data_IF_584846125071
#
_entry.id   IF_584846125071
#
_cell.length_a   1.000
_cell.length_b   1.000
_cell.length_c   1.000
_cell.angle_alpha   90.00
_cell.angle_beta   90.00
_cell.angle_gamma   90.00
#
_symmetry.space_group_name_H-M   'P 1'
#
loop_
_entity.id
_entity.type
_entity.pdbx_description
1 polymer ?
#
# COMPACT_ATOMS: atom_id res chain seq x y z
N UNK A 1 4.34 19.42 12.22
CA UNK A 1 4.34 18.53 10.99
C UNK A 1 4.57 18.76 9.73
N UNK A 2 5.21 19.70 9.16
CA UNK A 2 6.53 19.98 8.22
C UNK A 2 7.63 19.53 8.41
N UNK A 3 8.39 19.64 9.10
CA UNK A 3 9.42 18.95 9.23
C UNK A 3 9.72 17.73 9.53
N UNK A 4 8.57 16.92 10.04
CA UNK A 4 8.90 15.57 10.01
C UNK A 4 8.31 15.00 8.56
N UNK A 5 7.40 15.64 7.97
CA UNK A 5 7.03 15.08 6.70
C UNK A 5 7.77 15.34 5.77
N UNK A 6 8.85 16.65 6.31
CA UNK A 6 10.25 16.94 5.12
C UNK A 6 11.22 16.03 5.37
N UNK A 7 11.25 15.29 6.44
CA UNK A 7 12.19 14.49 6.73
C UNK A 7 11.88 13.04 6.27
N UNK A 8 10.66 12.45 6.48
CA UNK A 8 10.31 11.17 5.73
C UNK A 8 10.11 11.40 3.95
N UNK A 9 10.38 12.53 3.59
CA UNK A 9 9.86 12.35 1.99
C UNK A 9 11.24 12.46 1.81
N UNK A 10 12.01 13.16 2.05
CA UNK A 10 13.55 13.29 1.79
C UNK A 10 14.40 11.91 2.00
N UNK A 11 14.35 11.08 3.06
CA UNK A 11 14.72 9.69 3.32
C UNK A 11 13.84 8.99 2.78
N UNK A 12 12.85 8.83 2.19
CA UNK A 12 12.17 7.81 1.18
C UNK A 12 12.61 7.99 -0.26
N UNK A 13 12.99 9.37 -0.36
CA UNK A 13 13.53 9.18 -1.84
C UNK A 13 15.02 8.95 -1.52
N UNK A 14 15.96 8.93 -0.74
CA UNK A 14 17.16 8.38 -0.49
C UNK A 14 17.31 7.08 -0.84
N UNK A 15 16.20 6.65 -0.43
CA UNK A 15 16.19 4.98 -0.18
C UNK A 15 15.80 4.35 -1.54
N UNK A 16 14.51 5.18 -2.16
CA UNK A 16 14.26 4.73 -3.57
C UNK A 16 14.98 5.09 -4.37
N UNK A 17 16.12 5.84 -5.05
CA UNK A 17 17.30 5.98 -5.52
C UNK A 17 18.43 5.51 -5.48
N UNK A 18 18.56 4.68 -4.26
CA UNK A 18 19.40 3.82 -4.07
C UNK A 18 19.27 2.46 -4.94
N UNK A 19 19.55 2.14 -6.16
CA UNK A 19 19.74 0.91 -6.76
C UNK A 19 19.07 -0.05 -6.58
N UNK A 20 18.49 -0.93 -7.85
CA UNK A 20 18.20 -2.42 -7.03
C UNK A 20 18.47 -3.36 -6.60
N UNK A 21 20.00 -2.77 -5.99
CA UNK A 21 20.89 -4.06 -5.34
C UNK A 21 20.53 -3.01 -3.50
N UNK A 22 20.52 -1.86 -3.30
CA UNK A 22 20.42 -1.51 -1.91
C UNK A 22 19.25 -1.68 -1.06
N UNK A 23 18.96 -3.24 -1.05
CA UNK A 23 17.69 -3.33 0.55
C UNK A 23 18.48 -2.84 1.92
N UNK A 24 18.12 -2.52 2.51
CA UNK A 24 18.89 -1.74 4.00
C UNK A 24 17.65 -2.81 5.22
N UNK A 25 18.47 -3.28 5.82
CA UNK A 25 18.06 -4.37 7.20
C UNK A 25 18.02 -3.83 8.63
N UNK A 26 18.94 -2.45 8.43
CA UNK A 26 19.33 -1.97 9.53
C UNK A 26 19.50 0.10 9.71
N UNK A 27 19.28 0.54 10.25
CA UNK A 27 18.94 1.88 10.44
C UNK A 27 19.90 2.65 11.62
N UNK A 28 20.52 3.12 11.62
CA UNK A 28 21.20 3.99 12.54
C UNK A 28 21.44 5.08 12.38
N UNK A 29 20.65 5.31 13.92
CA UNK A 29 20.36 7.21 14.39
C UNK A 29 21.68 7.49 15.02
N UNK A 30 22.13 8.53 15.02
CA UNK A 30 22.72 9.27 16.03
C UNK A 30 22.38 10.59 16.41
N UNK A 31 21.72 10.94 17.64
CA UNK A 31 21.12 11.64 17.98
C UNK A 31 21.41 12.81 19.05
N UNK A 32 22.86 12.64 19.21
CA UNK A 32 23.86 13.58 19.96
C UNK A 32 23.50 14.98 19.63
N UNK A 33 23.72 15.29 18.29
CA UNK A 33 23.43 16.78 17.81
C UNK A 33 22.37 17.09 17.13
N UNK A 34 21.00 16.85 17.84
CA UNK A 34 19.37 16.87 17.32
C UNK A 34 19.24 18.05 18.26
N UNK A 35 18.35 18.58 18.03
CA UNK A 35 17.90 19.97 18.83
C UNK A 35 16.42 19.80 18.95
N UNK A 36 15.94 20.11 20.09
CA UNK A 36 15.15 20.12 20.77
C UNK A 36 14.00 18.51 20.45
N UNK A 37 12.79 18.84 19.69
CA UNK A 37 12.04 17.54 19.13
C UNK A 37 12.40 16.99 18.13
N UNK A 38 13.59 17.13 17.31
CA UNK A 38 14.37 16.76 15.97
C UNK A 38 14.33 15.22 16.14
N UNK A 39 15.22 14.90 17.51
CA UNK A 39 15.41 13.26 17.74
C UNK A 39 14.07 12.58 17.39
N UNK A 40 12.97 12.98 18.07
CA UNK A 40 12.15 12.02 18.07
C UNK A 40 11.30 11.93 16.71
N UNK A 41 11.40 13.38 16.00
CA UNK A 41 11.06 13.23 14.85
C UNK A 41 11.36 11.95 13.96
N UNK A 42 12.64 12.13 13.94
CA UNK A 42 13.72 11.73 12.99
C UNK A 42 13.50 9.84 13.69
N UNK A 43 13.35 9.41 14.78
CA UNK A 43 12.63 8.41 15.54
C UNK A 43 11.82 7.90 14.82
N UNK A 44 10.83 8.47 14.70
CA UNK A 44 9.46 7.90 14.38
C UNK A 44 9.45 7.94 12.57
N UNK A 45 10.40 8.74 12.29
CA UNK A 45 10.35 9.22 10.53
C UNK A 45 10.96 7.47 10.01
N UNK A 46 12.42 6.87 10.66
CA UNK A 46 13.10 5.74 10.68
C UNK A 46 11.76 4.63 10.79
N UNK A 47 11.47 4.27 11.88
CA UNK A 47 9.97 3.43 11.93
C UNK A 47 9.38 3.64 10.93
N UNK A 48 8.85 4.17 9.81
CA UNK A 48 7.68 4.53 8.88
C UNK A 48 8.55 3.95 7.88
N UNK A 49 10.13 4.80 8.02
CA UNK A 49 10.55 4.01 6.64
C UNK A 49 11.11 2.68 6.77
N UNK A 50 11.26 1.76 7.86
CA UNK A 50 11.57 0.86 8.34
C UNK A 50 10.69 -0.26 7.55
N UNK A 51 9.27 0.46 7.65
CA UNK A 51 8.11 -0.26 7.28
C UNK A 51 8.09 -0.39 6.05
N UNK A 52 8.34 0.55 5.07
CA UNK A 52 8.63 0.58 3.56
C UNK A 52 9.48 -0.09 3.37
N UNK A 53 10.62 -0.32 3.61
CA UNK A 53 11.40 -1.10 3.20
C UNK A 53 11.19 -2.81 3.44
N UNK A 54 10.02 -3.05 4.02
CA UNK A 54 9.53 -4.21 4.26
C UNK A 54 9.00 -5.02 3.19
N UNK A 55 8.99 -4.06 2.13
CA UNK A 55 8.68 -4.61 0.42
C UNK A 55 9.76 -4.57 -0.23
N UNK A 56 10.96 -4.59 0.43
CA UNK A 56 11.79 -4.68 -0.57
C UNK A 56 12.01 -6.23 -0.80
N UNK A 57 12.22 -6.64 -2.13
CA UNK A 57 12.67 -7.86 -2.13
C UNK A 57 13.91 -8.97 -1.62
N UNK A 58 14.60 -7.89 -1.41
CA UNK A 58 16.12 -8.47 -0.54
C UNK A 58 15.77 -9.22 1.37
N UNK A 59 14.68 -8.02 1.44
CA UNK A 59 14.42 -9.02 3.12
C UNK A 59 13.72 -10.75 3.28
N UNK A 60 14.15 -11.04 2.57
CA UNK A 60 13.31 -12.40 2.76
C UNK A 60 14.20 -13.65 3.44
N UNK A 61 15.35 -13.14 4.12
CA UNK A 61 16.07 -13.35 5.18
C UNK A 61 15.96 -13.51 6.38
N UNK A 62 15.26 -12.36 6.74
CA UNK A 62 15.01 -11.96 8.55
C UNK A 62 13.42 -11.34 8.74
N UNK A 63 13.04 -10.70 7.06
CA UNK A 63 11.67 -10.16 7.64
C UNK A 63 11.87 -9.15 9.12
N UNK A 64 12.79 -8.69 8.91
CA UNK A 64 12.80 -7.24 10.03
C UNK A 64 13.79 -5.91 9.71
N UNK A 65 13.50 -4.77 10.22
CA UNK A 65 14.30 -3.65 9.70
C UNK A 65 15.13 -3.87 10.79
N UNK A 66 16.25 -3.50 11.42
CA UNK A 66 16.67 -3.16 13.25
C UNK A 66 17.12 -1.86 12.64
N UNK A 67 16.34 -1.05 13.68
CA UNK A 67 16.60 0.23 14.00
C UNK A 67 17.27 0.36 15.77
N UNK A 68 18.17 0.88 15.46
CA UNK A 68 19.30 1.83 16.59
C UNK A 68 19.52 3.09 16.58
N UNK A 69 19.19 3.94 17.61
CA UNK A 69 19.63 4.79 18.05
C UNK A 69 20.64 4.73 19.35
N UNK A 70 21.46 5.81 19.01
CA UNK A 70 22.55 6.63 19.73
C UNK A 70 22.22 8.33 20.15
N UNK A 71 23.04 8.15 21.34
CA UNK A 71 23.45 9.59 22.12
C UNK A 71 24.32 9.56 22.45
N UNK A 72 25.01 10.52 22.49
CA UNK A 72 26.40 10.58 23.11
C UNK A 72 26.11 11.79 24.81
N UNK A 73 27.15 11.33 25.19
CA UNK A 73 27.11 12.11 26.69
C UNK A 73 26.89 13.07 26.38
N UNK A 74 26.14 14.61 27.41
CA UNK A 74 26.58 15.76 27.36
C UNK A 74 27.53 16.71 27.49
N UNK A 75 28.20 17.05 26.16
CA UNK A 75 29.46 17.81 25.94
C UNK A 75 29.81 19.00 27.20
N UNK A 76 30.35 17.64 27.88
CA UNK A 76 31.23 19.01 29.01
C UNK A 76 33.01 18.94 28.36
N UNK A 77 33.68 20.13 29.39
CA UNK A 77 35.09 20.02 28.88
C UNK A 77 35.87 18.65 29.02
N UNK A 78 35.44 17.12 28.53
CA UNK A 78 36.01 16.18 28.99
C UNK A 78 36.83 16.02 27.37
N UNK A 79 37.62 15.10 27.55
CA UNK A 79 38.51 14.77 26.63
C UNK A 79 38.13 13.77 25.76
N UNK A 80 37.40 13.04 26.12
CA UNK A 80 36.62 11.76 25.30
C UNK A 80 35.01 11.88 25.98
N UNK A 81 33.88 11.60 24.62
CA UNK A 81 32.51 11.68 24.86
C UNK A 81 32.57 10.14 24.62
N UNK A 82 31.63 9.42 25.42
CA UNK A 82 30.92 7.96 24.81
C UNK A 82 29.63 8.17 24.07
N UNK A 83 29.67 7.28 23.36
CA UNK A 83 28.38 7.15 22.44
C UNK A 83 27.99 5.81 23.21
N UNK A 84 26.37 6.08 23.79
CA UNK A 84 25.73 4.99 24.31
C UNK A 84 24.78 4.67 23.22
N UNK A 85 23.98 3.20 22.82
CA UNK A 85 22.81 2.86 22.68
C UNK A 85 22.14 3.05 23.31
N UNK A 86 20.85 3.82 23.08
CA UNK A 86 19.77 4.46 23.52
C UNK A 86 18.58 3.77 22.91
N UNK A 87 18.63 3.02 22.51
CA UNK A 87 17.36 2.35 21.75
C UNK A 87 17.46 1.37 20.61
N UNK A 88 16.41 0.55 20.61
CA UNK A 88 17.23 -0.84 19.85
C UNK A 88 15.23 -1.31 19.53
N UNK A 89 14.87 -1.58 18.20
CA UNK A 89 13.94 -2.03 17.62
C UNK A 89 13.93 -3.02 16.52
N UNK A 90 13.30 -4.18 16.77
CA UNK A 90 13.29 -4.93 15.02
C UNK A 90 11.61 -4.64 14.69
N UNK A 91 11.36 -3.92 13.30
CA UNK A 91 10.06 -3.61 12.67
C UNK A 91 9.91 -4.57 11.43
N UNK A 92 9.40 -5.09 12.18
CA UNK A 92 9.21 -6.82 11.22
C UNK A 92 7.66 -6.34 10.88
N UNK A 93 6.85 -5.32 10.81
CA UNK A 93 5.46 -5.13 10.66
C UNK A 93 5.19 -3.96 9.25
N UNK A 94 4.55 -4.26 8.76
CA UNK A 94 4.17 -3.21 7.78
C UNK A 94 2.82 -2.32 8.06
N UNK A 95 2.93 -0.76 8.99
CA UNK A 95 2.32 -0.30 8.76
C UNK A 95 1.61 0.50 8.18
N UNK A 96 0.18 -0.30 8.09
CA UNK A 96 -0.52 0.41 7.07
C UNK A 96 -1.55 1.41 8.28
N UNK A 97 -2.55 2.88 7.57
CA UNK A 97 -2.56 4.02 8.08
C UNK A 97 -4.09 3.32 8.66
N UNK A 98 -4.40 3.30 9.48
CA UNK A 98 -5.60 2.58 10.21
C UNK A 98 -6.50 4.37 9.93
N UNK A 99 -7.92 4.21 9.79
CA UNK A 99 -8.92 5.27 9.82
C UNK A 99 -9.26 6.25 8.33
N UNK A 100 -7.67 6.12 7.46
CA UNK A 100 -7.54 6.63 6.28
C UNK A 100 -8.59 6.02 5.03
N UNK A 101 -10.01 5.24 5.56
CA UNK A 101 -10.53 4.78 4.82
C UNK A 101 -11.07 5.54 3.55
N UNK A 102 -11.65 6.80 4.07
CA UNK A 102 -12.42 7.70 2.85
C UNK A 102 -11.20 8.92 1.93
N UNK A 103 -11.05 8.45 1.02
CA UNK A 103 -10.04 9.19 -0.17
C UNK A 103 -10.01 10.22 0.42
N UNK A 104 -11.20 11.42 0.54
CA UNK A 104 -11.19 12.51 1.12
C UNK A 104 -10.08 13.23 2.33
N UNK A 105 -9.77 11.82 3.10
CA UNK A 105 -8.75 12.08 4.73
C UNK A 105 -6.93 11.53 3.66
N UNK A 106 -7.09 11.53 2.71
CA UNK A 106 -5.51 11.06 2.03
C UNK A 106 -4.88 12.09 1.39
N UNK A 107 -5.13 13.46 2.11
CA UNK A 107 -4.36 14.46 1.30
C UNK A 107 -2.71 14.61 1.66
N UNK A 108 -2.09 14.84 0.63
CA UNK A 108 -0.39 15.01 1.06
C UNK A 108 -0.49 16.75 0.71
N UNK A 109 -1.04 17.22 0.79
CA UNK A 109 -1.11 18.80 1.01
C UNK A 109 -2.37 19.55 1.99
N UNK A 110 -2.54 20.05 2.98
CA UNK A 110 -3.32 20.59 3.17
C UNK A 110 -3.01 22.58 3.51
N UNK A 111 -3.99 23.43 3.44
CA UNK A 111 -3.99 24.76 3.58
C UNK A 111 -4.08 24.87 5.29
N UNK A 112 -2.46 25.98 5.49
CA UNK A 112 -2.89 26.46 7.02
C UNK A 112 -4.14 27.97 7.35
N UNK A 113 -4.69 27.09 7.85
CA UNK A 113 -5.90 28.30 8.81
C UNK A 113 -5.43 29.43 8.21
N UNK A 114 -4.15 30.25 8.96
CA UNK A 114 -3.92 31.84 9.35
C UNK A 114 -3.83 32.66 7.97
N UNK A 115 -3.81 32.09 6.72
CA UNK A 115 -3.75 32.90 6.07
C UNK A 115 -4.65 33.81 5.12
N UNK A 116 -4.26 35.08 5.26
CA UNK A 116 -5.25 35.91 4.61
C UNK A 116 -4.91 36.74 3.42
N UNK A 117 -5.35 37.55 2.94
CA UNK A 117 -5.52 38.32 1.92
C UNK A 117 -4.68 37.40 -0.04
N UNK A 118 -4.30 37.74 -1.02
CA UNK A 118 -4.56 37.86 -2.04
C UNK A 118 -3.60 36.31 -2.25
N UNK A 119 -2.30 36.83 -1.31
CA UNK A 119 -1.71 35.64 -1.33
C UNK A 119 -1.90 34.22 -0.85
N UNK A 120 -2.70 34.45 0.22
CA UNK A 120 -3.84 33.05 0.84
C UNK A 120 -4.75 32.69 -0.31
N UNK A 121 -5.46 33.67 -1.06
CA UNK A 121 -6.02 33.43 -2.24
C UNK A 121 -5.23 32.43 -3.37
N UNK A 122 -4.31 32.60 -3.38
CA UNK A 122 -2.99 32.05 -4.57
C UNK A 122 -2.70 30.80 -4.41
N UNK A 123 -2.72 30.77 -2.87
CA UNK A 123 -2.23 29.58 -2.00
C UNK A 123 -3.55 28.33 -2.29
N UNK A 124 -4.09 29.27 -1.87
CA UNK A 124 -5.71 28.22 -2.04
C UNK A 124 -6.14 27.81 -3.63
N UNK A 125 -6.09 28.41 -3.88
CA UNK A 125 -6.26 28.20 -5.90
C UNK A 125 -5.29 26.79 -6.21
N UNK A 126 -3.89 27.23 -6.05
CA UNK A 126 -2.77 26.65 -6.53
C UNK A 126 -3.35 25.11 -5.91
N UNK A 127 -3.68 25.15 -4.15
CA UNK A 127 -4.05 23.11 -3.87
C UNK A 127 -4.94 22.75 -4.17
N UNK A 128 -6.39 23.93 -4.48
CA UNK A 128 -7.36 23.56 -5.21
C UNK A 128 -6.79 22.52 -6.69
N UNK A 129 -6.00 22.96 -7.98
CA UNK A 129 -5.75 22.69 -8.83
C UNK A 129 -4.59 21.28 -8.57
N UNK A 130 -4.06 21.30 -7.73
CA UNK A 130 -3.45 19.72 -7.24
C UNK A 130 -4.37 18.92 -7.08
N UNK A 131 -5.17 19.36 -6.17
CA UNK A 131 -6.39 17.89 -5.86
C UNK A 131 -7.26 18.01 -6.82
N UNK A 132 -7.51 18.80 -7.83
CA UNK A 132 -8.19 18.32 -9.24
C UNK A 132 -7.58 17.84 -9.99
N UNK A 133 -5.85 17.53 -10.08
CA UNK A 133 -5.19 17.15 -11.02
C UNK A 133 -4.94 16.03 -10.14
N UNK A 134 -4.95 15.37 -8.96
CA UNK A 134 -4.54 14.00 -8.62
C UNK A 134 -5.88 13.45 -7.70
N UNK A 135 -6.52 13.76 -8.46
CA UNK A 135 -8.07 13.38 -7.37
C UNK A 135 -7.79 11.79 -7.60
N UNK A 136 -8.29 11.42 -9.32
CA UNK A 136 -8.00 10.45 -9.56
C UNK A 136 -6.80 9.12 -8.88
N UNK A 137 -5.31 9.44 -8.99
CA UNK A 137 -4.52 9.21 -7.88
C UNK A 137 -4.54 9.27 -6.53
N UNK A 138 -5.24 9.84 -5.86
CA UNK A 138 -5.94 9.79 -4.48
C UNK A 138 -6.77 8.82 -4.13
N UNK A 139 -7.90 8.16 -5.48
CA UNK A 139 -8.81 7.48 -5.35
C UNK A 139 -8.04 6.15 -5.71
N UNK A 140 -6.69 6.15 -6.18
CA UNK A 140 -6.26 4.86 -6.69
C UNK A 140 -5.44 4.01 -4.95
N UNK A 141 -4.99 5.48 -4.51
CA UNK A 141 -4.53 5.26 -3.06
C UNK A 141 -5.19 4.46 -2.40
N UNK A 142 -6.59 4.92 -1.92
CA UNK A 142 -7.30 3.94 -1.02
C UNK A 142 -8.38 3.03 -1.07
N UNK A 143 -8.20 2.51 -2.43
CA UNK A 143 -8.67 0.97 -2.93
C UNK A 143 -6.93 0.16 -2.30
N UNK A 144 -5.59 0.29 -2.74
CA UNK A 144 -4.34 0.05 -2.14
C UNK A 144 -4.53 -0.27 -0.55
N UNK A 145 -4.62 1.26 -0.53
CA UNK A 145 -4.77 0.74 1.64
C UNK A 145 -5.87 -0.06 1.81
N UNK A 146 -7.04 -0.26 1.29
CA UNK A 146 -8.14 -1.05 1.63
C UNK A 146 -7.31 -2.12 1.70
N UNK A 147 -7.19 -2.42 0.52
CA UNK A 147 -6.95 -4.09 -0.01
C UNK A 147 -5.65 -4.79 1.00
N UNK A 148 -4.13 -3.58 1.23
CA UNK A 148 -3.68 -4.21 2.41
C UNK A 148 -4.12 -4.37 3.63
N UNK A 149 -4.82 -3.75 3.85
CA UNK A 149 -5.66 -3.80 5.63
C UNK A 149 -5.67 -5.11 5.75
N UNK A 150 -6.35 -5.95 5.01
CA UNK A 150 -7.16 -7.23 4.72
C UNK A 150 -6.31 -7.98 3.83
N UNK A 151 -6.47 -9.28 4.40
CA UNK A 151 -5.98 -10.44 3.23
C UNK A 151 -6.45 -10.45 2.10
N UNK A 152 -6.61 -9.67 0.92
CA UNK A 152 -7.56 -9.85 0.20
C UNK A 152 -6.36 -9.56 -0.75
N UNK A 153 -5.67 -10.44 -1.58
CA UNK A 153 -4.63 -9.98 -2.60
C UNK A 153 -5.28 -10.00 -3.91
N UNK A 154 -6.17 -10.89 -4.10
CA UNK A 154 -6.64 -10.20 -5.80
C UNK A 154 -6.63 -8.99 -5.91
N UNK A 155 -7.73 -8.44 -4.43
CA UNK A 155 -8.20 -7.12 -5.10
C UNK A 155 -7.08 -6.17 -4.40
N UNK A 156 -5.79 -6.27 -3.86
CA UNK A 156 -4.55 -5.95 -4.41
C UNK A 156 -3.93 -5.66 -5.46
N UNK A 157 -4.39 -6.33 -5.98
CA UNK A 157 -3.92 -6.83 -7.81
C UNK A 157 -4.57 -5.40 -8.34
N UNK A 158 -5.58 -5.71 -8.29
CA UNK A 158 -6.99 -5.14 -9.17
C UNK A 158 -6.56 -3.65 -8.45
N UNK A 159 -6.47 -3.30 -7.21
CA UNK A 159 -6.30 -1.75 -6.91
C UNK A 159 -4.78 -1.12 -7.53
N UNK A 160 -3.66 -2.10 -7.68
CA UNK A 160 -2.84 -1.55 -8.36
C UNK A 160 -3.21 -1.79 -9.76
N UNK A 161 -3.76 -2.13 -10.85
CA UNK A 161 -3.74 -2.16 -11.81
C UNK A 161 -4.52 -0.86 -12.20
N UNK A 162 -5.72 -0.32 -11.51
CA UNK A 162 -6.36 0.67 -11.45
C UNK A 162 -5.63 1.98 -12.00
N UNK A 163 -4.25 2.26 -12.06
CA UNK A 163 -3.35 3.12 -12.03
C UNK A 163 -2.54 2.74 -13.49
N UNK A 164 -1.96 3.27 -14.30
CA UNK A 164 -1.08 2.82 -15.28
C UNK A 164 0.07 2.67 -15.27
N UNK A 165 0.85 3.71 -14.43
CA UNK A 165 2.20 4.04 -13.71
C UNK A 165 1.87 3.98 -12.68
N UNK A 166 2.30 3.51 -11.62
CA UNK A 166 2.83 3.35 -10.21
C UNK A 166 3.41 4.55 -9.59
N UNK A 167 4.34 4.94 -10.77
CA UNK A 167 5.28 5.82 -10.58
C UNK A 167 4.37 7.18 -10.23
N UNK A 168 3.45 7.41 -10.62
CA UNK A 168 2.63 8.63 -10.82
C UNK A 168 2.43 9.09 -9.14
N UNK A 169 2.57 7.32 -8.33
CA UNK A 169 1.92 7.49 -6.78
C UNK A 169 3.47 8.77 -6.11
N UNK A 170 4.85 8.52 -6.78
CA UNK A 170 5.39 9.15 -6.09
C UNK A 170 5.79 10.56 -7.10
N UNK A 171 5.22 10.48 -8.17
CA UNK A 171 5.47 12.04 -8.93
C UNK A 171 4.09 13.03 -8.12
N UNK A 172 3.37 12.70 -7.21
CA UNK A 172 2.58 13.01 -6.57
C UNK A 172 3.03 13.97 -5.73
N UNK A 173 3.80 13.04 -4.65
CA UNK A 173 4.95 13.60 -3.99
C UNK A 173 6.02 14.43 -4.38
N UNK A 174 6.60 14.72 -5.23
CA UNK A 174 7.67 15.50 -5.65
C UNK A 174 7.15 16.64 -6.42
N UNK A 175 5.37 16.73 -6.45
CA UNK A 175 4.90 17.61 -7.31
C UNK A 175 4.59 18.37 -5.79
N UNK A 176 3.63 18.04 -4.71
CA UNK A 176 3.34 18.12 -3.53
C UNK A 176 4.31 18.95 -2.65
N UNK A 177 5.67 18.72 -2.63
CA UNK A 177 6.80 19.31 -2.26
C UNK A 177 7.14 20.53 -3.13
N UNK A 178 7.29 20.53 -4.45
CA UNK A 178 7.40 21.57 -5.16
C UNK A 178 6.33 22.48 -4.67
N UNK A 179 5.34 22.17 -4.75
CA UNK A 179 4.12 23.61 -4.46
C UNK A 179 4.50 23.73 -3.16
N UNK A 180 4.73 23.12 -2.32
CA UNK A 180 4.63 23.57 -0.43
C UNK A 180 6.17 24.52 -0.94
N UNK A 181 7.23 24.42 -1.29
CA UNK A 181 8.29 25.09 -1.46
C UNK A 181 8.38 26.11 -2.16
N UNK A 182 7.13 26.38 -3.36
CA UNK A 182 6.64 27.46 -3.69
C UNK A 182 5.85 28.54 -3.09
N UNK A 183 5.36 27.77 -1.86
CA UNK A 183 4.50 28.68 -1.39
C UNK A 183 5.39 28.44 0.23
N UNK A 184 5.84 29.00 0.18
CA UNK A 184 7.03 29.06 1.26
C UNK A 184 7.79 30.68 0.80
N UNK A 185 7.19 31.33 1.51
CA UNK A 185 7.70 32.99 1.24
C UNK A 185 8.61 33.46 2.64
N UNK A 186 9.72 33.89 2.16
CA UNK A 186 10.51 35.24 2.75
C UNK A 186 10.27 35.95 3.15
N UNK A 187 9.84 36.72 3.97
CA UNK A 187 9.28 38.42 3.93
C UNK A 187 10.36 39.08 3.39
N UNK A 188 9.91 40.51 3.28
CA UNK A 188 11.09 41.44 2.67
C UNK A 188 11.69 41.96 3.76
N UNK A 189 11.96 41.42 4.61
CA UNK A 189 13.26 41.29 5.74
C UNK A 189 14.00 40.16 5.54
N UNK A 190 13.52 39.36 5.49
CA UNK A 190 14.33 38.19 5.03
C UNK A 190 14.60 37.61 6.47
N UNK A 191 14.04 37.96 7.51
CA UNK A 191 13.74 37.30 8.81
C UNK A 191 12.80 36.54 9.16
N UNK A 192 11.64 37.00 8.28
CA UNK A 192 10.31 35.64 8.53
C UNK A 192 10.18 34.95 7.42
N UNK A 193 9.76 33.36 7.84
CA UNK A 193 9.68 32.41 7.15
C UNK A 193 7.76 31.86 6.87
N UNK A 194 7.30 32.71 6.12
CA UNK A 194 6.01 31.72 5.92
C UNK A 194 5.72 30.77 5.26
N UNK A 195 5.56 29.43 5.60
CA UNK A 195 4.75 28.46 5.10
C UNK A 195 3.34 28.45 4.74
N UNK A 196 2.38 28.65 3.40
CA UNK A 196 1.45 28.78 3.51
C UNK A 196 0.84 27.57 3.12
N UNK A 197 1.24 26.76 2.54
CA UNK A 197 0.53 25.29 2.58
C UNK A 197 0.97 24.31 3.47
N UNK A 198 0.79 22.96 4.07
CA UNK A 198 1.15 21.94 5.29
C UNK A 198 1.65 20.50 4.35
N UNK A 199 2.39 20.33 4.67
CA UNK A 199 2.87 19.24 4.40
C UNK A 199 2.01 18.25 5.55
N UNK A 200 1.17 17.22 4.84
CA UNK A 200 0.48 15.91 5.87
C UNK A 200 1.67 14.55 5.68
N UNK A 201 1.85 14.26 6.59
CA UNK A 201 3.06 12.95 6.69
C UNK A 201 2.43 11.76 6.42
N UNK A 202 1.11 11.56 6.71
CA UNK A 202 -0.32 10.75 6.21
C UNK A 202 -0.36 10.24 4.91
N UNK A 203 -0.82 11.61 4.78
CA UNK A 203 -0.68 11.59 3.13
C UNK A 203 0.67 10.99 2.22
N UNK A 204 1.40 11.78 3.06
CA UNK A 204 2.90 11.19 1.81
C UNK A 204 3.42 9.69 2.24
N UNK A 205 3.24 9.33 3.58
CA UNK A 205 3.18 7.38 3.90
C UNK A 205 2.18 7.03 3.05
N UNK A 206 0.96 7.44 2.73
CA UNK A 206 0.32 6.38 2.22
C UNK A 206 0.68 6.50 0.92
N UNK A 207 0.65 7.49 0.05
CA UNK A 207 0.98 7.30 -1.46
C UNK A 207 2.42 6.44 -1.39
N UNK A 208 3.40 6.63 -0.52
CA UNK A 208 4.70 5.76 -0.47
C UNK A 208 4.18 4.38 -0.06
N UNK A 209 3.45 3.96 0.61
CA UNK A 209 3.11 2.90 0.69
C UNK A 209 2.67 2.26 -0.20
N UNK A 210 1.52 3.04 -1.10
CA UNK A 210 0.96 2.66 -2.41
C UNK A 210 1.93 2.04 -3.69
N UNK A 211 2.85 3.08 -3.18
CA UNK A 211 4.04 2.69 -4.62
C UNK A 211 4.77 1.68 -4.73
N UNK A 212 5.26 1.51 -3.08
CA UNK A 212 6.04 0.59 -2.85
C UNK A 212 5.22 -1.33 -3.19
N UNK A 213 3.89 -1.43 -2.30
CA UNK A 213 3.04 -2.09 -2.60
C UNK A 213 2.83 -2.54 -4.13
N UNK A 214 2.26 -1.25 -4.97
CA UNK A 214 2.17 -1.93 -6.51
C UNK A 214 3.53 -1.96 -7.15
N UNK A 215 4.71 -1.02 -7.03
CA UNK A 215 6.38 -2.37 -7.34
C UNK A 215 6.08 -3.40 -7.04
N UNK A 216 5.56 -3.86 -6.18
CA UNK A 216 5.86 -5.24 -5.89
C UNK A 216 5.17 -6.09 -6.83
N UNK A 217 3.70 -5.72 -7.12
CA UNK A 217 2.75 -6.57 -8.05
C UNK A 217 2.78 -6.35 -9.24
N UNK A 218 3.37 -5.24 -9.66
CA UNK A 218 3.53 -5.00 -11.51
C UNK A 218 5.00 -5.41 -11.92
N UNK A 219 6.33 -5.21 -11.52
CA UNK A 219 7.13 -5.18 -11.72
C UNK A 219 7.13 -7.00 -11.59
N UNK A 220 6.47 -7.84 -10.96
CA UNK A 220 6.68 -9.21 -10.52
C UNK A 220 5.99 -10.11 -12.14
N UNK A 221 5.04 -9.47 -12.47
CA UNK A 221 4.35 -9.44 -14.16
C UNK A 221 5.37 -9.55 -15.46
N UNK A 222 6.14 -8.08 -15.03
CA UNK A 222 7.08 -7.70 -16.28
C UNK A 222 8.56 -8.96 -16.21
N UNK A 223 8.62 -9.57 -15.37
CA UNK A 223 9.46 -10.54 -15.55
C UNK A 223 8.94 -11.75 -15.94
N UNK A 224 7.65 -12.04 -15.89
CA UNK A 224 7.11 -13.26 -15.96
C UNK A 224 6.22 -13.44 -17.34
N UNK A 225 6.26 -12.41 -18.33
CA UNK A 225 5.77 -12.65 -19.39
C UNK A 225 6.53 -11.45 -20.82
N UNK A 226 6.78 -12.45 -21.82
CA UNK A 226 7.42 -11.58 -23.55
C UNK A 226 7.29 -10.72 -23.62
N UNK A 227 7.38 -9.52 -22.90
CA UNK A 227 7.74 -8.25 -23.29
C UNK A 227 6.25 -7.79 -24.17
N UNK A 228 5.22 -8.30 -24.03
CA UNK A 228 3.80 -7.80 -24.66
C UNK A 228 3.44 -6.80 -23.54
N UNK A 229 3.61 -5.45 -23.63
CA UNK A 229 2.63 -4.94 -23.00
C UNK A 229 1.03 -5.08 -23.23
N UNK A 230 0.17 -5.51 -22.05
CA UNK A 230 -1.08 -5.39 -22.27
C UNK A 230 -1.38 -4.46 -21.27
N UNK A 231 -2.28 -3.59 -21.09
CA UNK A 231 -3.61 -3.12 -20.63
C UNK A 231 -4.75 -4.28 -20.92
N UNK A 232 -4.55 -4.79 -19.74
CA UNK A 232 -5.98 -5.66 -19.54
C UNK A 232 -7.34 -4.33 -19.24
N UNK A 233 -8.03 -4.45 -19.66
CA UNK A 233 -9.13 -3.55 -18.68
C UNK A 233 -8.75 -4.00 -17.37
N UNK A 234 -9.72 -2.62 -16.46
CA UNK A 234 -9.66 -3.06 -15.07
C UNK A 234 -10.12 -4.38 -14.64
N UNK A 235 -11.50 -4.42 -15.23
CA UNK A 235 -12.14 -5.90 -15.35
C UNK A 235 -11.73 -7.62 -15.56
N UNK A 236 -10.40 -7.43 -16.35
CA UNK A 236 -9.97 -8.65 -16.55
C UNK A 236 -8.69 -9.08 -16.02
N UNK A 237 -8.38 -8.13 -14.18
CA UNK A 237 -7.09 -8.50 -13.65
C UNK A 237 -7.32 -9.86 -13.45
N UNK A 238 -6.62 -11.12 -13.58
CA UNK A 238 -6.03 -12.28 -13.30
C UNK A 238 -5.29 -12.45 -12.38
N UNK A 239 -5.17 -13.58 -11.60
CA UNK A 239 -4.25 -13.86 -10.59
C UNK A 239 -4.13 -15.18 -10.47
N UNK A 240 -2.79 -15.87 -10.65
CA UNK A 240 -2.46 -17.31 -10.86
C UNK A 240 -2.33 -17.77 -9.20
N UNK A 241 -3.15 -18.89 -9.15
CA UNK A 241 -2.93 -19.55 -7.87
C UNK A 241 -1.45 -19.72 -6.99
N UNK A 242 -0.09 -19.76 -7.84
CA UNK A 242 1.12 -19.91 -7.41
C UNK A 242 1.25 -18.26 -6.83
N UNK A 243 1.03 -17.39 -7.83
CA UNK A 243 1.06 -15.76 -7.29
C UNK A 243 0.65 -15.52 -5.93
N UNK A 244 -0.53 -16.24 -5.51
CA UNK A 244 -1.02 -16.09 -4.10
C UNK A 244 -0.22 -16.65 -2.98
N UNK A 245 0.79 -17.41 -3.00
CA UNK A 245 1.70 -17.56 -2.05
C UNK A 245 3.00 -16.73 -1.74
N UNK A 246 3.28 -16.13 -3.08
CA UNK A 246 4.17 -15.07 -3.35
C UNK A 246 3.77 -13.82 -2.62
N UNK A 247 2.32 -13.64 -3.12
CA UNK A 247 2.05 -12.19 -2.53
C UNK A 247 1.66 -12.11 -0.87
N UNK A 248 1.37 -13.61 -0.45
CA UNK A 248 0.90 -14.02 1.21
C UNK A 248 2.20 -13.53 1.89
N UNK A 249 3.51 -14.04 1.26
CA UNK A 249 4.88 -14.30 2.24
C UNK A 249 5.54 -12.85 1.33
N UNK A 250 5.43 -12.15 0.83
CA UNK A 250 6.43 -10.87 0.83
C UNK A 250 5.67 -9.50 1.01
N UNK A 251 4.10 -9.67 0.67
CA UNK A 251 3.59 -8.23 1.69
C UNK A 251 2.66 -9.07 2.84
N UNK A 252 1.47 -9.93 2.47
CA UNK A 252 0.03 -9.71 4.11
C UNK A 252 1.36 -10.30 4.96
N UNK A 253 2.08 -11.62 5.19
CA UNK A 253 2.63 -11.70 5.83
C UNK A 253 3.23 -10.37 6.82
N UNK A 254 3.77 -9.62 6.20
CA UNK A 254 4.79 -8.15 6.71
C UNK A 254 3.83 -7.20 6.85
N UNK A 255 1.97 -7.08 6.58
CA UNK A 255 1.48 -6.20 7.12
C UNK A 255 0.49 -7.41 8.39
N UNK A 256 0.10 -8.75 8.59
CA UNK A 256 0.56 -9.82 9.72
C UNK A 256 0.38 -10.98 9.40
N UNK A 257 1.30 -11.39 10.32
CA UNK A 257 1.72 -13.03 10.32
C UNK A 257 0.53 -13.75 10.20
N UNK A 258 -0.75 -13.54 10.73
CA UNK A 258 -1.72 -14.35 10.45
C UNK A 258 -2.81 -14.43 8.89
N UNK A 259 -1.96 -13.33 8.27
CA UNK A 259 -2.51 -13.21 7.34
C UNK A 259 -2.25 -14.40 5.85
N UNK A 260 -0.79 -14.70 5.91
CA UNK A 260 -0.14 -15.07 4.85
C UNK A 260 -0.94 -16.97 5.49
N UNK A 261 -1.38 -17.54 6.23
CA UNK A 261 -1.64 -18.98 6.31
C UNK A 261 -3.46 -18.92 5.78
N UNK A 262 -3.82 -17.61 6.65
CA UNK A 262 -4.97 -17.57 5.94
C UNK A 262 -5.35 -17.69 4.05
N UNK A 263 -4.57 -16.91 3.57
CA UNK A 263 -4.41 -16.83 2.33
C UNK A 263 -3.99 -18.17 1.59
N UNK A 264 -3.26 -18.79 2.19
CA UNK A 264 -2.75 -20.31 1.85
C UNK A 264 -3.51 -21.46 1.93
N UNK A 265 -4.60 -21.34 3.18
CA UNK A 265 -5.32 -21.69 3.10
C UNK A 265 -6.60 -22.10 2.07
N UNK A 266 -6.78 -20.63 1.89
CA UNK A 266 -8.35 -20.65 0.95
C UNK A 266 -7.26 -20.95 -0.68
N UNK A 267 -6.01 -20.52 -1.15
CA UNK A 267 -5.95 -21.15 -2.16
C UNK A 267 -5.41 -22.53 -2.40
N UNK A 268 -4.80 -23.19 -0.75
CA UNK A 268 -5.24 -25.05 -1.14
C UNK A 268 -6.14 -25.37 -1.57
N UNK A 269 -6.99 -25.11 -0.52
CA UNK A 269 -8.56 -25.57 -0.70
C UNK A 269 -9.18 -25.21 -2.06
N UNK A 270 -8.90 -24.47 -2.53
CA UNK A 270 -8.88 -24.14 -4.08
C UNK A 270 -8.54 -25.04 -5.27
N UNK A 271 -7.21 -25.04 -5.00
CA UNK A 271 -6.63 -26.11 -5.69
C UNK A 271 -6.58 -27.84 -5.47
N UNK A 272 -7.37 -28.03 -4.43
CA UNK A 272 -7.49 -29.42 -3.89
C UNK A 272 -9.35 -29.35 -4.48
N UNK A 273 -10.15 -28.65 -4.62
CA UNK A 273 -11.43 -28.90 -5.16
C UNK A 273 -11.40 -29.53 -6.55
N UNK A 274 -10.31 -28.30 -7.21
CA UNK A 274 -9.99 -28.22 -8.83
C UNK A 274 -9.91 -29.85 -8.99
N UNK A 275 -8.60 -30.58 -8.36
CA UNK A 275 -8.02 -31.65 -8.37
C UNK A 275 -9.22 -32.39 -8.39
N UNK A 276 -10.40 -32.62 -7.01
CA UNK A 276 -11.13 -33.57 -7.13
C UNK A 276 -12.36 -33.49 -8.06
N UNK A 277 -12.43 -32.42 -8.96
CA UNK A 277 -13.65 -32.07 -9.81
C UNK A 277 -13.18 -32.72 -11.30
N UNK A 278 -11.73 -33.07 -11.00
CA UNK A 278 -10.87 -33.52 -11.98
C UNK A 278 -10.99 -32.63 -13.72
N UNK A 279 -12.07 -32.84 -14.43
CA UNK A 279 -12.70 -32.82 -15.76
C UNK A 279 -13.50 -31.35 -16.01
N UNK A 280 -13.90 -30.93 -14.78
CA UNK A 280 -14.85 -30.01 -14.97
C UNK A 280 -14.01 -28.54 -15.39
N UNK A 281 -13.26 -28.04 -15.52
CA UNK A 281 -12.64 -26.95 -16.39
C UNK A 281 -11.84 -27.35 -17.51
N UNK A 282 -12.50 -27.35 -18.46
CA UNK A 282 -12.09 -27.67 -19.51
C UNK A 282 -11.01 -26.43 -20.37
N UNK A 283 -10.06 -26.75 -21.01
CA UNK A 283 -9.06 -25.18 -21.62
C UNK A 283 -10.21 -24.30 -21.88
N UNK A 284 -9.59 -22.75 -21.20
CA UNK A 284 -10.50 -21.58 -21.54
C UNK A 284 -11.98 -21.62 -21.02
N UNK A 285 -11.93 -22.33 -20.03
CA UNK A 285 -13.43 -22.67 -19.41
C UNK A 285 -13.05 -21.90 -18.08
N UNK A 286 -14.36 -21.03 -17.93
CA UNK A 286 -14.37 -20.38 -16.54
C UNK A 286 -15.74 -20.69 -15.51
N UNK A 287 -15.30 -21.04 -14.06
CA UNK A 287 -16.43 -21.78 -13.39
C UNK A 287 -16.08 -20.40 -12.65
N UNK A 288 -18.03 -20.37 -12.26
CA UNK A 288 -18.10 -19.46 -10.77
C UNK A 288 -17.30 -20.22 -9.33
N UNK A 289 -16.92 -19.72 -8.59
CA UNK A 289 -16.10 -20.23 -7.12
C UNK A 289 -17.12 -21.15 -6.51
N UNK A 290 -18.23 -20.13 -6.52
CA UNK A 290 -19.86 -21.18 -5.80
C UNK A 290 -20.44 -22.53 -6.84
N UNK A 291 -19.62 -22.37 -7.78
CA UNK A 291 -20.45 -23.63 -8.22
C UNK A 291 -18.79 -24.99 -8.20
N UNK A 292 -17.78 -24.30 -7.92
CA UNK A 292 -16.60 -24.83 -7.98
C UNK A 292 -17.10 -26.00 -6.43
N UNK A 293 -16.87 -25.09 -5.39
CA UNK A 293 -17.31 -25.94 -4.20
C UNK A 293 -18.86 -26.46 -4.18
N UNK A 294 -19.53 -26.22 -4.95
CA UNK A 294 -21.01 -27.05 -4.65
C UNK A 294 -22.01 -26.27 -3.43
N UNK A 295 -23.42 -26.59 -3.57
CA UNK A 295 -24.07 -26.16 -2.26
C UNK A 295 -24.02 -27.43 -1.06
N UNK A 296 -22.46 -27.19 -1.31
CA UNK A 296 -22.70 -28.11 0.40
C UNK A 296 -23.30 -27.18 1.24
N UNK A 297 -24.30 -27.53 1.94
CA UNK A 297 -24.96 -27.52 3.22
C UNK A 297 -26.26 -26.11 3.51
N UNK A 298 -26.42 -25.58 2.88
CA UNK A 298 -27.59 -24.57 3.22
C UNK A 298 -29.00 -25.20 2.54
N UNK A 299 -29.19 -25.84 3.84
CA UNK A 299 -31.11 -26.17 3.88
C UNK A 299 -31.87 -24.76 4.42
N UNK A 300 -32.77 -24.59 3.40
CA UNK A 300 -34.00 -23.67 3.40
C UNK A 300 -34.04 -22.72 3.79
N UNK A 301 -33.00 -21.85 3.56
CA UNK A 301 -33.45 -20.31 3.38
C UNK A 301 -32.82 -19.62 2.51
N UNK A 302 -33.69 -20.06 1.26
CA UNK A 302 -33.32 -19.24 -0.09
C UNK A 302 -34.30 -18.80 -0.48
N UNK A 303 -35.23 -18.37 0.61
CA UNK A 303 -36.56 -17.09 0.26
C UNK A 303 -35.90 -16.10 -1.16
N UNK A 304 -36.68 -16.51 -2.08
CA UNK A 304 -36.71 -15.46 -3.54
C UNK A 304 -35.86 -15.26 -4.27
N UNK A 305 -35.84 -16.11 -5.07
CA UNK A 305 -35.40 -15.64 -6.24
C UNK A 305 -34.84 -14.16 -6.89
N UNK A 306 -34.03 -13.78 -6.24
CA UNK A 306 -32.89 -12.49 -6.38
C UNK A 306 -31.81 -13.14 -7.26
N UNK A 307 -31.46 -12.66 -8.63
CA UNK A 307 -30.13 -13.14 -9.43
C UNK A 307 -28.98 -12.64 -8.16
N UNK A 308 -28.47 -14.27 -8.54
CA UNK A 308 -26.95 -14.35 -8.44
C UNK A 308 -26.45 -13.20 -8.41
N UNK A 309 -25.68 -12.60 -7.62
CA UNK A 309 -24.34 -11.43 -7.88
C UNK A 309 -25.68 -9.94 -7.53
N UNK A 310 -26.44 -10.29 -6.86
CA UNK A 310 -26.87 -8.83 -6.43
C UNK A 310 -26.93 -8.61 -5.23
N UNK A 311 -26.68 -9.62 -4.16
CA UNK A 311 -26.51 -9.49 -2.86
C UNK A 311 -25.44 -8.56 -1.96
N UNK A 312 -25.84 -7.35 -1.58
CA UNK A 312 -23.72 -7.07 -1.15
C UNK A 312 -22.93 -7.79 -0.39
N UNK A 313 -21.52 -7.64 -0.67
CA UNK A 313 -20.60 -8.57 -0.11
C UNK A 313 -20.54 -8.52 1.57
N UNK A 314 -20.36 -9.73 1.92
CA UNK A 314 -20.43 -9.55 3.35
C UNK A 314 -18.72 -9.30 4.05
N UNK A 315 -18.52 -8.73 4.57
CA UNK A 315 -16.95 -7.96 4.94
C UNK A 315 -16.64 -9.17 6.02
N UNK A 316 -17.69 -10.07 6.82
CA UNK A 316 -16.53 -10.83 7.77
C UNK A 316 -15.94 -12.50 6.66
N UNK A 317 -17.15 -12.34 5.20
CA UNK A 317 -17.16 -13.49 4.53
C UNK A 317 -15.68 -13.29 3.74
N UNK A 318 -15.65 -12.28 3.17
CA UNK A 318 -14.55 -11.45 2.37
C UNK A 318 -13.08 -11.37 3.32
N UNK A 319 -13.19 -11.15 4.24
CA UNK A 319 -11.61 -11.37 5.46
C UNK A 319 -11.35 -12.86 5.82
N UNK A 320 -12.17 -13.36 5.83
CA UNK A 320 -12.08 -14.82 6.34
C UNK A 320 -11.65 -15.76 5.45
N UNK A 321 -12.34 -15.59 3.99
CA UNK A 321 -12.05 -16.01 2.91
C UNK A 321 -10.91 -15.55 1.59
N UNK A 322 -9.86 -14.93 2.46
CA UNK A 322 -8.99 -13.63 1.59
C UNK A 322 -9.33 -12.87 0.27
N UNK A 323 -10.16 -12.77 0.34
CA UNK A 323 -11.14 -11.98 -0.70
C UNK A 323 -11.71 -12.66 -1.94
N UNK A 324 -12.00 -13.95 -1.08
CA UNK A 324 -12.15 -14.62 -2.62
C UNK A 324 -13.24 -15.40 -1.88
N UNK A 325 -14.28 -14.40 -1.76
CA UNK A 325 -15.91 -14.76 -1.81
C UNK A 325 -16.62 -15.68 -2.75
N UNK A 326 -16.95 -16.51 -2.57
CA UNK A 326 -17.47 -17.14 -3.57
C UNK A 326 -18.54 -16.88 -5.31
N UNK A 327 -18.96 -15.88 -4.19
CA UNK A 327 -20.35 -15.52 -5.18
C UNK A 327 -19.79 -14.66 -6.13
N UNK A 328 -18.07 -14.02 -6.15
CA UNK A 328 -17.94 -12.75 -6.89
C UNK A 328 -16.76 -13.04 -7.52
N UNK A 329 -16.24 -14.34 -7.46
CA UNK A 329 -14.94 -14.64 -8.01
C UNK A 329 -15.35 -16.13 -8.94
N UNK A 330 -14.77 -16.02 -10.27
CA UNK A 330 -14.36 -17.17 -10.87
C UNK A 330 -13.26 -17.48 -11.15
N UNK A 331 -12.80 -19.05 -11.32
CA UNK A 331 -11.22 -19.80 -10.94
C UNK A 331 -11.83 -20.11 -13.20
N UNK A 332 -10.55 -19.89 -13.64
CA UNK A 332 -10.35 -20.27 -14.77
C UNK A 332 -9.23 -21.01 -15.26
N UNK A 333 -9.06 -21.36 -16.32
CA UNK A 333 -7.94 -22.38 -16.85
C UNK A 333 -7.80 -22.04 -18.35
N UNK A 334 -5.99 -21.72 -18.38
CA UNK A 334 -5.96 -21.00 -19.69
C UNK A 334 -6.16 -21.82 -20.69
N UNK A 335 -6.25 -21.39 -22.12
CA UNK A 335 -6.59 -21.94 -23.26
C UNK A 335 -5.74 -22.85 -23.58
N UNK A 336 -4.70 -22.85 -23.48
CA UNK A 336 -3.20 -24.08 -23.46
C UNK A 336 -3.62 -24.84 -22.81
N UNK A 337 -4.47 -25.09 -21.52
CA UNK A 337 -4.69 -26.26 -20.62
C UNK A 337 -3.40 -26.10 -19.33
N UNK A 338 -2.66 -24.63 -19.62
CA UNK A 338 -1.80 -24.70 -18.43
C UNK A 338 -2.36 -24.61 -17.36
N UNK A 339 -1.72 -22.94 -16.90
CA UNK A 339 -1.82 -22.52 -15.77
C UNK A 339 -3.41 -21.76 -15.06
N UNK A 340 -3.98 -22.71 -14.09
CA UNK A 340 -4.55 -22.03 -13.10
C UNK A 340 -5.05 -20.10 -12.70
N UNK A 341 -6.43 -19.77 -12.99
CA UNK A 341 -5.80 -18.03 -12.39
C UNK A 341 -7.75 -17.74 -11.71
N UNK A 342 -7.54 -16.77 -10.98
CA UNK A 342 -9.21 -16.32 -10.23
C UNK A 342 -8.87 -14.94 -11.10
N UNK A 343 -10.27 -14.39 -10.78
CA UNK A 343 -10.29 -13.12 -11.12
C UNK A 343 -11.70 -12.80 -10.54
N UNK A 344 -11.71 -11.58 -10.75
CA UNK A 344 -13.87 -10.81 -10.13
C UNK A 344 -14.77 -11.04 -11.37
N UNK A 345 -15.28 -11.18 -10.78
CA UNK A 345 -17.16 -10.94 -11.73
C UNK A 345 -17.35 -9.55 -11.82
N UNK A 346 -17.39 -9.12 -13.11
CA UNK A 346 -17.91 -7.98 -13.37
C UNK A 346 -17.35 -6.42 -12.15
N UNK A 347 -18.58 -6.28 -11.83
CA UNK A 347 -17.74 -5.06 -10.75
C UNK A 347 -17.79 -5.28 -9.69
N UNK A 348 -17.54 -6.66 -8.77
CA UNK A 348 -17.46 -7.48 -7.60
C UNK A 348 -16.48 -6.43 -6.91
N UNK A 349 -15.31 -6.35 -7.69
CA UNK A 349 -13.88 -5.73 -6.90
C UNK A 349 -14.06 -3.94 -6.18
N UNK A 350 -14.92 -3.40 -6.75
CA UNK A 350 -15.42 -2.20 -6.52
C UNK A 350 -16.75 -2.22 -5.36
N UNK A 351 -17.54 -3.30 -5.53
CA UNK A 351 -18.47 -3.96 -4.16
C UNK A 351 -17.82 -4.18 -2.93
N UNK A 352 -16.92 -4.81 -3.36
CA UNK A 352 -15.43 -5.46 -2.22
C UNK A 352 -15.23 -4.03 -1.62
N UNK A 353 -14.66 -2.91 -2.12
CA UNK A 353 -14.19 -2.14 -1.40
C UNK A 353 -14.85 -1.22 -1.33
N UNK A 354 -16.28 -1.18 -1.38
CA UNK A 354 -17.04 0.20 -0.72
C UNK A 354 -17.41 -1.16 0.85
N UNK A 355 -17.47 -2.05 0.92
CA UNK A 355 -17.76 -2.47 2.57
C UNK A 355 -16.27 -2.84 3.40
N UNK A 356 -15.02 -2.54 2.55
CA UNK A 356 -13.47 -2.27 3.58
C UNK A 356 -13.62 -0.75 4.06
N UNK A 357 -14.59 0.07 4.32
CA UNK A 357 -14.19 0.74 4.35
C UNK A 357 -13.98 1.24 6.25
#
# INVERSE_FOLDING_TARGET
RDPFSVLLFELFKITKDSSKDSSFGKIYLDLSQGVNYMPSLLLQAAKMLASLSLFDPLMDTKDIVEIKAFNSEPARKLSEIALHEIYWENVGTIQVPLGLGDSREINVLDRRNEIKGDDGKKAVDSLREFNENFDKIKGSVSKVLKSLRYPVPLLLRYSCSTIEDYREFFNVLDYAFSLWKKNTVINSDGKRIERRLELNYWGLYSYSLSYKACSQIIDSERQNADGSTKPQNSNDVIMYLDEFNEIARKIYRRVSRAFEPIIKNEVSNIDKKIEEKGEVLNKGECLELDELFGKEGDSEERGSGASKGTREPDIRIVIAHAGLQREYVEVCREKGGGRIYLRYIADSPERILKILE
#
